data_IF_137911665202
#
_entry.id   IF_137911665202
#
_cell.length_a   1.000
_cell.length_b   1.000
_cell.length_c   1.000
_cell.angle_alpha   90.00
_cell.angle_beta   90.00
_cell.angle_gamma   90.00
#
_symmetry.space_group_name_H-M   'P 1'
#
loop_
_entity.id
_entity.type
_entity.pdbx_description
1 polymer ?
#
# COMPACT_ATOMS: atom_id res chain seq x y z
N UNK A 1 -13.17 19.12 -5.70
CA UNK A 1 -14.24 18.26 -6.97
C UNK A 1 -12.90 17.42 -8.18
N UNK A 2 -13.00 16.23 -8.13
CA UNK A 2 -12.10 15.71 -8.51
C UNK A 2 -12.68 14.44 -9.60
N UNK A 3 -11.85 13.97 -10.77
CA UNK A 3 -12.62 12.61 -11.71
C UNK A 3 -11.62 12.22 -10.97
N UNK A 4 -11.52 10.89 -10.62
CA UNK A 4 -10.65 9.89 -10.36
C UNK A 4 -10.16 9.06 -11.32
N UNK A 5 -8.79 8.07 -11.18
CA UNK A 5 -8.89 6.89 -12.49
C UNK A 5 -9.61 5.83 -12.08
N UNK A 6 -10.65 5.61 -12.93
CA UNK A 6 -11.73 4.01 -12.74
C UNK A 6 -10.72 3.50 -12.00
N UNK A 7 -11.71 3.27 -10.69
CA UNK A 7 -11.52 2.12 -9.64
C UNK A 7 -12.11 0.92 -9.60
N UNK A 8 -12.30 -0.42 -9.83
CA UNK A 8 -13.14 -1.17 -9.28
C UNK A 8 -13.07 -1.23 -7.58
N UNK A 9 -14.98 -1.68 -7.00
CA UNK A 9 -15.07 -1.37 -5.82
C UNK A 9 -15.17 -2.98 -5.32
N UNK A 10 -14.12 -3.20 -4.48
CA UNK A 10 -13.81 -4.76 -3.95
C UNK A 10 -15.33 -5.07 -2.65
N UNK A 11 -16.21 -4.17 -2.25
CA UNK A 11 -16.20 -4.28 -0.56
C UNK A 11 -17.78 -3.50 -1.00
N UNK A 12 -18.40 -4.48 -0.12
CA UNK A 12 -20.30 -4.30 -0.24
C UNK A 12 -20.70 -2.37 0.27
N UNK A 13 -22.01 -2.77 -0.39
CA UNK A 13 -22.60 -1.05 -0.20
C UNK A 13 -23.07 -0.75 1.22
N UNK A 14 -23.01 -1.74 2.44
CA UNK A 14 -23.77 -1.66 3.46
C UNK A 14 -23.40 -0.15 4.06
N UNK A 15 -22.57 0.79 4.06
CA UNK A 15 -22.12 2.18 4.62
C UNK A 15 -22.15 2.96 3.23
N UNK A 16 -23.05 2.97 2.28
CA UNK A 16 -22.99 4.12 1.05
C UNK A 16 -24.72 3.83 0.71
N UNK A 17 -25.03 5.13 0.54
CA UNK A 17 -27.10 5.76 0.20
C UNK A 17 -26.80 6.33 -0.81
N UNK A 18 -27.78 5.87 -1.59
CA UNK A 18 -27.37 6.47 -3.48
C UNK A 18 -28.69 7.70 -3.11
N UNK A 19 -27.90 8.63 -3.56
CA UNK A 19 -28.70 9.82 -4.24
C UNK A 19 -29.38 10.02 -5.30
N UNK A 20 -28.57 9.32 -6.20
CA UNK A 20 -29.11 9.55 -7.40
C UNK A 20 -28.96 8.66 -8.40
N UNK A 21 -29.50 7.97 -9.16
CA UNK A 21 -29.36 6.63 -9.60
C UNK A 21 -29.86 6.87 -11.64
N UNK A 22 -29.00 6.48 -12.81
CA UNK A 22 -29.21 5.84 -13.80
C UNK A 22 -29.53 4.61 -13.91
N UNK A 23 -28.98 4.77 -15.67
CA UNK A 23 -28.58 3.20 -16.05
C UNK A 23 -27.03 2.99 -15.85
N UNK A 24 -26.51 3.51 -15.93
CA UNK A 24 -25.13 3.58 -16.39
C UNK A 24 -24.41 4.17 -14.99
N UNK A 25 -24.81 5.05 -14.06
CA UNK A 25 -24.12 5.74 -13.13
C UNK A 25 -24.90 5.83 -11.96
N UNK A 26 -24.35 5.85 -10.49
CA UNK A 26 -24.69 6.15 -9.22
C UNK A 26 -24.24 7.03 -8.77
N UNK A 27 -24.86 8.42 -7.89
CA UNK A 27 -24.65 9.04 -7.03
C UNK A 27 -24.64 8.62 -5.81
N UNK A 28 -23.45 8.83 -4.69
CA UNK A 28 -23.96 7.40 -3.31
C UNK A 28 -23.00 9.09 -2.15
N UNK A 29 -23.90 9.00 -1.29
CA UNK A 29 -23.35 9.45 -0.09
C UNK A 29 -23.18 8.53 1.33
N UNK A 30 -21.91 8.71 1.93
CA UNK A 30 -22.13 8.08 3.14
C UNK A 30 -23.00 8.24 4.37
N UNK A 31 -23.21 6.99 4.83
CA UNK A 31 -24.58 6.82 6.06
C UNK A 31 -23.63 8.17 6.49
N UNK A 32 -24.82 8.59 7.37
CA UNK A 32 -24.70 9.58 8.71
C UNK A 32 -23.61 10.99 8.11
N UNK A 33 -23.20 11.39 7.00
CA UNK A 33 -22.35 12.65 6.73
C UNK A 33 -23.76 13.79 6.53
N UNK A 34 -24.01 14.60 6.95
CA UNK A 34 -25.13 15.67 6.57
C UNK A 34 -26.43 15.32 7.46
N UNK A 35 -26.95 14.57 8.50
CA UNK A 35 -27.57 14.14 8.53
C UNK A 35 -28.07 14.42 10.04
N UNK A 36 -29.56 15.24 10.38
CA UNK A 36 -29.60 15.33 11.90
C UNK A 36 -30.31 14.57 12.61
N UNK A 37 -29.57 13.62 13.50
CA UNK A 37 -30.23 12.56 14.29
C UNK A 37 -29.05 11.68 14.87
N UNK A 38 -29.64 10.58 15.72
CA UNK A 38 -28.99 9.64 16.51
C UNK A 38 -28.06 8.84 15.18
N UNK A 39 -28.24 8.72 13.89
CA UNK A 39 -27.33 8.29 12.89
C UNK A 39 -25.62 8.85 12.73
N UNK A 40 -25.86 10.42 13.37
CA UNK A 40 -24.22 11.22 13.05
C UNK A 40 -23.78 10.70 14.13
N UNK A 41 -24.10 10.08 15.09
CA UNK A 41 -23.28 9.22 16.26
C UNK A 41 -21.95 8.39 16.38
N UNK A 42 -22.65 7.33 15.15
CA UNK A 42 -21.84 6.28 14.69
C UNK A 42 -21.20 6.75 13.77
N UNK A 43 -20.79 7.46 13.38
CA UNK A 43 -19.48 8.68 12.53
C UNK A 43 -18.84 8.98 13.26
N UNK A 44 -19.15 9.97 14.02
CA UNK A 44 -18.09 10.43 14.99
C UNK A 44 -17.45 9.86 15.38
N UNK A 45 -17.61 8.81 15.94
CA UNK A 45 -16.47 7.88 16.94
C UNK A 45 -15.82 6.95 16.06
N UNK A 46 -16.30 6.38 14.91
CA UNK A 46 -15.41 5.89 13.86
C UNK A 46 -14.60 6.61 13.04
N UNK A 47 -14.85 8.10 12.74
CA UNK A 47 -13.86 9.10 11.99
C UNK A 47 -12.64 9.44 13.15
N UNK A 48 -12.61 9.89 14.62
CA UNK A 48 -12.24 9.73 15.56
C UNK A 48 -11.26 8.67 15.47
N UNK A 49 -11.41 7.60 15.50
CA UNK A 49 -10.71 6.01 15.49
C UNK A 49 -9.85 5.69 14.58
N UNK A 50 -10.50 5.95 13.03
CA UNK A 50 -9.54 5.54 12.15
C UNK A 50 -9.07 6.73 10.75
N UNK A 51 -8.70 8.14 11.72
CA UNK A 51 -7.94 8.89 11.10
C UNK A 51 -8.29 9.45 9.96
N UNK A 52 -9.43 9.06 9.01
CA UNK A 52 -9.68 8.81 7.93
C UNK A 52 -10.90 9.99 7.54
N UNK A 53 -10.91 10.93 6.53
CA UNK A 53 -11.89 11.28 6.20
C UNK A 53 -12.50 10.96 4.47
N UNK A 54 -12.54 10.03 4.06
CA UNK A 54 -13.06 9.44 2.79
C UNK A 54 -13.95 10.51 2.27
N UNK A 55 -14.27 10.66 0.99
CA UNK A 55 -14.61 11.90 0.52
C UNK A 55 -16.37 11.03 0.69
N UNK A 56 -17.11 12.23 1.66
CA UNK A 56 -18.84 12.11 1.80
C UNK A 56 -19.38 11.69 0.90
N UNK A 57 -18.77 12.20 -1.18
CA UNK A 57 -19.84 11.68 -2.40
C UNK A 57 -19.05 11.05 -2.64
N UNK A 58 -19.63 10.02 -3.74
CA UNK A 58 -18.78 9.56 -4.86
C UNK A 58 -19.66 9.08 -6.20
N UNK A 59 -19.42 9.17 -6.87
CA UNK A 59 -20.40 8.91 -8.64
C UNK A 59 -19.43 7.49 -8.88
N UNK A 60 -20.27 6.40 -9.25
CA UNK A 60 -19.92 5.35 -9.81
C UNK A 60 -20.91 4.94 -11.18
N UNK A 61 -20.00 4.41 -12.13
CA UNK A 61 -20.21 3.69 -12.98
C UNK A 61 -20.57 2.28 -12.38
N UNK A 62 -21.71 1.78 -13.21
CA UNK A 62 -21.91 0.29 -12.66
C UNK A 62 -22.62 -0.28 -14.27
N UNK A 63 -22.22 -1.71 -13.64
CA UNK A 63 -22.94 -2.43 -14.74
C UNK A 63 -23.05 -4.08 -14.70
N UNK A 64 -23.70 -5.06 -15.29
CA UNK A 64 -24.02 -6.67 -14.97
C UNK A 64 -23.46 -7.49 -15.90
N UNK A 65 -22.33 -8.23 -15.48
CA UNK A 65 -21.35 -9.40 -16.47
C UNK A 65 -21.72 -10.61 -15.63
N UNK A 66 -22.56 -12.02 -16.65
CA UNK A 66 -22.42 -13.23 -15.84
C UNK A 66 -23.15 -13.00 -14.97
N UNK A 67 -23.94 -12.18 -14.37
CA UNK A 67 -24.92 -11.97 -12.97
C UNK A 67 -23.73 -11.19 -12.05
N UNK A 68 -23.26 -10.82 -12.28
CA UNK A 68 -22.33 -10.23 -11.64
C UNK A 68 -22.25 -8.87 -11.27
N UNK A 69 -22.84 -7.71 -10.56
CA UNK A 69 -22.81 -6.48 -10.57
C UNK A 69 -21.76 -5.65 -10.10
N UNK A 70 -20.91 -5.31 -11.46
CA UNK A 70 -19.77 -4.17 -11.33
C UNK A 70 -20.17 -2.99 -11.12
N UNK A 71 -18.96 -2.45 -10.27
CA UNK A 71 -19.26 -1.01 -9.89
C UNK A 71 -17.48 -0.47 -9.70
N UNK A 72 -17.42 0.75 -10.62
CA UNK A 72 -16.09 1.18 -10.98
C UNK A 72 -16.54 2.80 -10.23
N UNK A 73 -15.49 3.27 -9.56
CA UNK A 73 -15.42 4.58 -8.96
C UNK A 73 -14.85 5.51 -9.80
N UNK A 74 -15.73 6.58 -10.22
CA UNK A 74 -15.01 7.81 -11.23
C UNK A 74 -14.94 9.35 -11.07
N UNK A 75 -15.59 9.08 -10.16
CA UNK A 75 -15.24 11.10 -9.18
C UNK A 75 -15.62 10.80 -7.83
N UNK A 76 -15.10 11.41 -6.92
CA UNK A 76 -15.36 11.71 -5.72
C UNK A 76 -15.55 13.40 -5.46
N UNK A 77 -15.93 13.53 -4.43
CA UNK A 77 -16.65 15.12 -3.85
C UNK A 77 -16.76 15.06 -2.11
N UNK A 78 -16.59 16.30 -2.02
CA UNK A 78 -16.65 16.62 -0.53
C UNK A 78 -17.53 17.63 -0.39
N UNK A 79 -17.98 18.07 -1.04
CA UNK A 79 -19.61 18.97 -0.50
C UNK A 79 -20.60 18.06 -2.02
N UNK A 80 -21.78 18.04 -1.30
CA UNK A 80 -22.72 17.52 -2.39
C UNK A 80 -23.50 18.24 -4.05
N UNK A 81 -23.02 19.75 -3.77
CA UNK A 81 -23.23 20.94 -4.76
C UNK A 81 -22.35 19.94 -6.22
N UNK A 82 -21.01 19.82 -5.41
CA UNK A 82 -19.99 19.48 -6.28
C UNK A 82 -20.40 18.18 -7.03
N UNK A 83 -20.44 17.21 -6.12
CA UNK A 83 -20.90 15.88 -6.47
C UNK A 83 -22.29 16.41 -7.25
N UNK A 84 -23.05 16.69 -7.19
CA UNK A 84 -24.19 16.94 -8.18
C UNK A 84 -23.65 17.46 -9.67
N UNK A 85 -22.95 18.85 -9.68
CA UNK A 85 -22.01 19.07 -10.76
C UNK A 85 -21.33 17.92 -11.80
N UNK A 86 -20.67 17.02 -11.45
CA UNK A 86 -20.41 15.77 -11.74
C UNK A 86 -21.41 14.89 -12.50
N UNK A 87 -22.34 14.76 -11.56
CA UNK A 87 -23.53 14.26 -12.01
C UNK A 87 -24.35 14.61 -13.32
N UNK A 88 -24.72 15.80 -13.20
CA UNK A 88 -25.43 16.64 -14.05
C UNK A 88 -24.65 16.42 -15.70
N UNK A 89 -23.35 16.80 -15.34
CA UNK A 89 -22.56 16.58 -16.36
C UNK A 89 -22.39 15.40 -17.28
N UNK A 90 -22.37 14.33 -16.47
CA UNK A 90 -22.60 12.44 -17.23
C UNK A 90 -24.03 12.52 -17.99
N UNK A 91 -25.04 13.22 -17.46
CA UNK A 91 -26.23 13.21 -17.66
C UNK A 91 -26.10 14.09 -18.94
N UNK A 92 -25.72 14.89 -19.28
CA UNK A 92 -25.82 15.93 -20.13
C UNK A 92 -24.56 15.32 -21.28
N UNK A 93 -23.33 15.10 -20.79
CA UNK A 93 -22.61 14.81 -22.20
C UNK A 93 -22.06 13.73 -22.37
N UNK A 94 -21.92 12.84 -21.40
CA UNK A 94 -21.80 11.30 -21.59
C UNK A 94 -23.39 10.49 -22.09
N UNK A 95 -24.26 10.14 -21.07
CA UNK A 95 -25.01 9.62 -21.28
C UNK A 95 -25.90 9.25 -22.88
N UNK A 96 -26.30 10.51 -23.30
CA UNK A 96 -26.74 10.38 -24.57
C UNK A 96 -25.64 9.45 -25.70
N UNK A 97 -24.51 9.54 -25.84
CA UNK A 97 -24.07 8.55 -26.28
C UNK A 97 -23.78 7.26 -26.08
N UNK A 98 -23.86 7.27 -24.49
CA UNK A 98 -24.02 5.69 -24.11
C UNK A 98 -25.27 4.68 -24.43
N UNK A 99 -26.58 5.95 -24.72
CA UNK A 99 -27.37 4.96 -25.35
C UNK A 99 -27.53 4.76 -27.13
N UNK A 100 -26.39 5.23 -27.86
CA UNK A 100 -26.27 4.56 -29.22
C UNK A 100 -25.15 3.47 -29.14
N UNK A 101 -24.84 3.09 -27.90
CA UNK A 101 -24.13 1.66 -28.15
C UNK A 101 -25.03 0.60 -27.72
N UNK A 102 -24.78 -0.27 -28.40
CA UNK A 102 -25.43 -1.37 -28.64
C UNK A 102 -24.39 -2.58 -27.26
N UNK A 103 -23.13 -2.39 -27.04
CA UNK A 103 -22.50 -3.48 -26.49
C UNK A 103 -21.77 -3.20 -24.91
N UNK A 104 -22.49 -3.84 -24.05
CA UNK A 104 -21.69 -2.75 -22.31
C UNK A 104 -20.34 -2.36 -23.04
N UNK A 105 -19.45 -3.67 -23.19
CA UNK A 105 -17.82 -3.36 -23.77
C UNK A 105 -17.42 -2.02 -24.54
N UNK A 106 -18.58 -1.40 -25.31
CA UNK A 106 -17.99 -0.57 -25.65
C UNK A 106 -18.61 0.33 -24.78
N UNK A 107 -19.64 0.74 -24.25
CA UNK A 107 -20.23 1.60 -23.21
C UNK A 107 -18.71 1.70 -22.02
N UNK A 108 -18.47 0.38 -21.51
CA UNK A 108 -17.13 0.74 -20.51
C UNK A 108 -16.29 1.19 -21.24
N UNK A 109 -15.91 0.92 -22.08
CA UNK A 109 -14.43 1.54 -22.54
C UNK A 109 -14.55 2.84 -23.42
N UNK A 110 -15.65 3.60 -23.83
CA UNK A 110 -15.46 4.74 -23.69
C UNK A 110 -16.09 5.66 -22.62
N UNK A 111 -16.76 5.21 -21.67
CA UNK A 111 -16.70 5.76 -20.22
C UNK A 111 -15.36 5.65 -19.74
N UNK A 112 -14.94 4.54 -19.10
CA UNK A 112 -13.22 4.19 -19.05
C UNK A 112 -12.21 5.88 -19.59
N UNK A 113 -12.11 5.38 -21.07
CA UNK A 113 -11.51 6.33 -21.54
C UNK A 113 -11.71 7.66 -21.42
N UNK A 114 -13.00 8.23 -21.27
CA UNK A 114 -13.50 9.17 -21.49
C UNK A 114 -13.34 9.79 -20.11
N UNK A 115 -13.23 9.21 -19.08
CA UNK A 115 -13.19 9.31 -17.63
C UNK A 115 -11.40 10.12 -17.53
N UNK A 116 -10.93 8.83 -18.56
CA UNK A 116 -9.37 8.60 -18.20
C UNK A 116 -8.63 10.05 -18.71
N UNK A 117 -9.43 10.45 -20.15
CA UNK A 117 -9.01 11.82 -20.53
C UNK A 117 -9.32 13.00 -19.84
N UNK A 118 -10.63 13.15 -18.83
CA UNK A 118 -11.05 14.27 -18.21
C UNK A 118 -9.69 14.39 -16.89
N UNK A 119 -9.48 13.62 -16.74
CA UNK A 119 -8.64 13.07 -15.37
C UNK A 119 -7.15 13.69 -15.79
N UNK A 120 -6.35 13.70 -17.15
CA UNK A 120 -5.23 13.95 -17.39
C UNK A 120 -5.45 15.44 -17.97
N UNK A 121 -6.84 15.65 -18.36
CA UNK A 121 -7.10 17.27 -18.71
C UNK A 121 -6.88 18.25 -17.35
N UNK A 122 -7.08 18.11 -16.19
CA UNK A 122 -7.23 18.61 -14.89
C UNK A 122 -6.04 18.17 -14.39
N UNK A 123 -4.91 17.00 -14.59
CA UNK A 123 -3.46 17.02 -14.33
C UNK A 123 -2.91 17.84 -15.01
N UNK A 124 -3.17 18.16 -16.32
CA UNK A 124 -2.15 19.32 -16.88
C UNK A 124 -2.71 20.87 -16.69
N UNK A 125 -3.57 21.27 -16.06
CA UNK A 125 -4.21 22.14 -16.17
C UNK A 125 -4.00 23.22 -14.97
N UNK A 126 -2.99 22.52 -13.77
CA UNK A 126 -3.14 22.79 -12.61
C UNK A 126 -1.55 22.59 -11.73
N UNK A 127 -1.03 23.90 -11.15
CA UNK A 127 -0.04 23.89 -10.28
C UNK A 127 -0.58 23.30 -8.99
N UNK A 128 0.28 22.56 -8.97
CA UNK A 128 0.13 21.15 -7.45
C UNK A 128 -1.06 22.02 -6.42
N UNK A 129 -2.07 21.98 -6.70
CA UNK A 129 -2.66 22.46 -5.18
C UNK A 129 -2.63 21.07 -4.41
N UNK A 130 -1.78 21.35 -2.96
CA UNK A 130 -1.49 19.85 -2.17
C UNK A 130 -2.81 19.52 -1.24
N UNK A 131 -3.85 19.51 -1.92
CA UNK A 131 -4.67 19.03 -1.18
C UNK A 131 -5.50 18.21 -1.90
N UNK A 132 -5.54 18.15 -3.47
CA UNK A 132 -5.59 17.06 -4.30
C UNK A 132 -5.00 15.86 -4.50
N UNK A 133 -3.58 15.72 -4.52
CA UNK A 133 -2.96 14.34 -3.46
C UNK A 133 -2.93 13.70 -2.68
N UNK A 134 -3.01 14.62 -1.70
CA UNK A 134 -4.25 14.29 -0.32
C UNK A 134 -4.56 13.32 -0.20
N UNK A 135 -5.88 13.78 -1.31
CA UNK A 135 -7.43 12.89 -1.17
C UNK A 135 -7.38 11.42 -1.73
N UNK A 136 -6.24 11.69 -2.79
CA UNK A 136 -6.06 10.27 -3.90
C UNK A 136 -5.07 9.03 -3.09
N UNK A 137 -4.07 10.30 -2.13
CA UNK A 137 -3.45 9.04 -1.35
C UNK A 137 -3.58 8.78 -0.22
N UNK A 138 -5.03 9.37 0.78
CA UNK A 138 -5.83 9.45 1.28
C UNK A 138 -6.55 7.87 1.44
N UNK A 139 -7.11 7.97 0.28
CA UNK A 139 -7.68 6.73 -0.11
C UNK A 139 -7.14 5.32 -0.37
N UNK A 140 -5.70 5.71 -0.77
CA UNK A 140 -4.64 4.76 -1.13
C UNK A 140 -3.76 4.42 0.53
N UNK A 141 -3.75 5.03 1.70
CA UNK A 141 -3.44 4.69 2.70
C UNK A 141 -4.09 4.29 3.75
N UNK A 142 -5.51 5.10 3.35
CA UNK A 142 -6.69 3.92 4.28
C UNK A 142 -6.56 2.58 3.65
N UNK A 143 -6.61 2.10 2.32
CA UNK A 143 -6.37 0.67 2.09
C UNK A 143 -5.02 0.11 2.26
N UNK A 144 -3.94 0.65 3.08
CA UNK A 144 -2.42 0.42 2.95
C UNK A 144 -2.69 -0.50 4.87
N UNK A 145 -3.40 0.56 5.50
CA UNK A 145 -3.40 0.14 6.97
C UNK A 145 -4.11 -0.96 6.96
N UNK A 146 -4.90 -1.59 6.30
CA UNK A 146 -6.00 -2.16 6.34
C UNK A 146 -5.57 -3.53 5.59
N UNK A 147 -5.21 -3.02 4.11
CA UNK A 147 -4.35 -4.74 3.72
C UNK A 147 -3.04 -5.02 4.04
N UNK A 148 -2.10 -3.85 4.84
CA UNK A 148 -1.49 -5.03 5.66
C UNK A 148 -1.11 -5.02 7.07
N UNK A 149 -2.69 -4.35 7.42
CA UNK A 149 -2.88 -4.91 9.04
C UNK A 149 -1.96 -4.12 9.93
N UNK A 150 -1.43 -2.95 9.03
CA UNK A 150 -0.58 -2.09 10.05
C UNK A 150 -1.06 -1.05 11.65
N UNK A 151 0.42 -1.05 12.40
CA UNK A 151 0.05 -0.37 13.45
C UNK A 151 -0.41 1.19 13.24
N UNK A 152 -1.54 1.86 13.78
CA UNK A 152 -2.32 3.04 13.89
C UNK A 152 -1.31 3.96 13.53
N UNK A 153 -0.16 4.36 14.24
CA UNK A 153 0.81 5.19 14.10
C UNK A 153 1.70 5.36 12.65
N UNK A 154 1.53 3.97 12.22
CA UNK A 154 2.43 3.61 10.99
C UNK A 154 1.84 4.77 9.72
N UNK A 155 3.07 5.72 9.33
CA UNK A 155 3.06 6.70 8.39
C UNK A 155 3.33 6.08 7.08
N UNK A 156 2.95 5.85 5.97
CA UNK A 156 2.81 6.07 4.71
C UNK A 156 3.80 7.36 4.36
N UNK A 157 5.11 7.43 3.47
CA UNK A 157 5.96 8.06 3.18
C UNK A 157 5.81 8.34 1.67
N UNK A 158 5.45 7.27 0.81
CA UNK A 158 5.58 7.23 -0.33
C UNK A 158 5.10 6.01 -1.22
N UNK A 159 4.20 5.71 -2.19
CA UNK A 159 4.01 4.74 -2.93
C UNK A 159 4.85 5.17 -4.70
N UNK A 160 4.64 4.23 -4.96
CA UNK A 160 5.22 3.51 -6.52
C UNK A 160 4.83 2.16 -7.25
N UNK A 161 4.34 2.67 -8.63
CA UNK A 161 3.92 1.29 -8.97
C UNK A 161 5.06 0.54 -9.66
N UNK A 162 4.79 -0.61 -9.81
CA UNK A 162 6.27 -1.71 -9.89
C UNK A 162 5.50 -3.47 -10.26
N UNK A 163 6.83 -4.12 -10.80
CA UNK A 163 6.32 -5.64 -10.87
C UNK A 163 7.05 -6.25 -9.39
N UNK A 164 6.57 -6.70 -9.16
CA UNK A 164 6.68 -8.03 -8.58
C UNK A 164 6.80 -9.51 -9.07
N UNK A 165 7.84 -10.32 -8.80
CA UNK A 165 8.64 -11.34 -9.89
C UNK A 165 8.28 -12.30 -8.35
N UNK A 166 7.17 -13.26 -8.47
CA UNK A 166 7.06 -14.30 -7.84
C UNK A 166 7.44 -15.70 -8.66
N UNK A 167 8.73 -16.26 -8.59
CA UNK A 167 9.27 -17.40 -9.42
C UNK A 167 9.02 -16.77 -10.88
N UNK A 168 8.60 -17.06 -11.45
CA UNK A 168 8.02 -16.76 -13.49
C UNK A 168 7.01 -16.55 -13.50
N UNK A 169 6.36 -15.28 -12.41
CA UNK A 169 4.97 -15.19 -12.65
C UNK A 169 5.21 -13.79 -12.33
N UNK A 170 5.00 -12.60 -12.97
CA UNK A 170 5.11 -11.17 -12.45
C UNK A 170 3.55 -10.51 -12.40
N UNK A 171 3.61 -10.12 -10.97
CA UNK A 171 2.83 -9.74 -10.45
C UNK A 171 2.92 -7.91 -10.60
N UNK A 172 2.22 -7.62 -11.40
CA UNK A 172 2.20 -5.92 -11.58
C UNK A 172 0.81 -5.34 -10.28
N UNK A 173 1.85 -4.47 -9.44
CA UNK A 173 1.34 -3.54 -8.04
C UNK A 173 1.47 -2.51 -7.82
N UNK A 174 1.28 -2.10 -6.19
CA UNK A 174 1.95 -0.67 -6.09
C UNK A 174 2.97 -1.44 -4.80
N UNK A 175 4.13 -0.63 -4.51
CA UNK A 175 4.84 -0.99 -3.49
C UNK A 175 4.53 0.45 -2.92
N UNK A 176 4.66 0.14 -1.55
CA UNK A 176 4.21 1.58 -0.29
C UNK A 176 5.04 1.73 0.35
N UNK A 177 6.02 2.37 0.73
CA UNK A 177 6.93 2.82 1.55
C UNK A 177 6.85 3.59 2.76
N UNK A 178 6.83 3.11 4.03
CA UNK A 178 6.25 3.89 5.15
C UNK A 178 7.32 4.02 6.35
N UNK A 179 7.70 4.55 7.41
CA UNK A 179 8.24 5.11 8.03
C UNK A 179 9.21 3.77 8.34
N UNK A 180 8.38 2.08 8.70
CA UNK A 180 8.74 0.92 9.44
C UNK A 180 8.62 0.14 8.45
N UNK A 181 7.85 0.29 7.38
CA UNK A 181 7.60 -0.73 6.54
C UNK A 181 7.67 -0.65 5.15
N UNK A 182 8.08 -1.71 4.36
CA UNK A 182 7.90 -1.89 3.20
C UNK A 182 7.00 -3.31 2.53
N UNK A 183 6.19 -2.40 1.69
CA UNK A 183 4.84 -3.04 1.30
C UNK A 183 4.42 -3.45 -0.19
N UNK A 184 3.97 -4.31 -0.31
CA UNK A 184 3.95 -4.82 -1.85
C UNK A 184 1.97 -5.20 -1.74
N UNK A 185 1.58 -4.83 -2.62
CA UNK A 185 0.09 -5.60 -3.35
C UNK A 185 -0.16 -5.44 -4.66
N UNK A 186 -0.81 -6.35 -5.16
CA UNK A 186 -0.83 -6.52 -6.04
C UNK A 186 -2.17 -7.82 -6.41
N UNK A 187 -3.62 -7.60 -7.11
CA UNK A 187 -4.53 -8.34 -7.44
C UNK A 187 -4.86 -7.86 -8.85
N UNK A 188 -4.57 -9.40 -9.54
CA UNK A 188 -4.80 -9.04 -11.09
C UNK A 188 -5.86 -10.77 -11.23
N UNK A 189 -6.81 -10.90 -11.42
CA UNK A 189 -7.78 -12.28 -11.71
C UNK A 189 -7.99 -12.78 -11.07
N UNK A 190 -8.00 -12.76 -10.03
CA UNK A 190 -7.97 -13.92 -8.31
C UNK A 190 -6.71 -14.31 -7.86
N UNK A 191 -5.56 -13.50 -8.56
CA UNK A 191 -4.22 -14.02 -7.80
C UNK A 191 -3.34 -12.78 -7.31
N UNK A 192 -3.63 -12.68 -5.62
CA UNK A 192 -2.92 -11.74 -5.06
C UNK A 192 -2.01 -12.01 -4.33
N UNK A 193 -1.33 -10.58 -4.68
CA UNK A 193 0.34 -10.85 -3.74
C UNK A 193 0.32 -9.78 -3.04
N UNK A 194 0.56 -10.15 -1.62
CA UNK A 194 0.69 -9.44 -0.56
C UNK A 194 2.54 -9.39 0.11
N UNK A 195 3.02 -8.44 0.27
CA UNK A 195 3.84 -8.47 0.70
C UNK A 195 4.11 -7.55 1.84
N UNK A 196 4.90 -7.75 3.03
CA UNK A 196 4.99 -6.71 4.48
C UNK A 196 6.47 -7.25 4.84
N UNK A 197 7.08 -6.27 4.94
CA UNK A 197 8.45 -6.39 5.22
C UNK A 197 8.62 -5.21 6.47
N UNK A 198 9.17 -5.37 7.38
CA UNK A 198 9.74 -4.30 8.50
C UNK A 198 11.67 -4.05 8.01
N UNK A 199 11.68 -2.62 7.66
CA UNK A 199 12.79 -2.50 7.55
C UNK A 199 13.60 -3.08 8.68
N UNK A 200 13.81 -3.26 9.80
CA UNK A 200 14.27 -3.96 10.52
C UNK A 200 14.92 -5.32 10.14
N UNK A 201 14.13 -5.91 9.48
CA UNK A 201 13.90 -7.27 9.02
C UNK A 201 15.10 -7.46 7.73
N UNK A 202 15.23 -6.04 6.98
CA UNK A 202 15.98 -6.00 5.78
C UNK A 202 17.70 -6.27 5.87
N UNK A 203 18.25 -7.46 5.41
CA UNK A 203 19.41 -7.58 5.39
C UNK A 203 20.32 -6.85 4.43
N UNK A 204 19.88 -6.48 3.24
CA UNK A 204 20.52 -6.04 2.18
C UNK A 204 19.61 -5.16 1.03
N UNK A 205 19.80 -4.09 1.27
CA UNK A 205 19.00 -3.54 -0.26
C UNK A 205 19.87 -2.89 -1.03
N UNK A 206 19.48 -3.59 -2.52
CA UNK A 206 20.36 -3.15 -3.37
C UNK A 206 19.92 -3.02 -4.99
N UNK A 207 21.02 -2.38 -5.51
CA UNK A 207 20.24 -1.73 -7.30
C UNK A 207 20.60 -3.36 -8.15
N UNK A 208 19.71 -3.97 -8.49
CA UNK A 208 20.16 -4.84 -9.19
C UNK A 208 20.10 -4.17 -10.56
N UNK A 209 20.82 -4.12 -11.79
CA UNK A 209 20.54 -3.79 -13.06
C UNK A 209 21.32 -5.08 -14.28
N UNK A 210 20.55 -6.17 -14.08
CA UNK A 210 20.80 -6.77 -15.50
C UNK A 210 20.49 -6.40 -16.63
N UNK A 211 21.54 -6.86 -17.79
CA UNK A 211 22.13 -5.85 -18.95
C UNK A 211 20.66 -6.46 -20.03
N UNK A 212 19.80 -6.91 -19.87
CA UNK A 212 18.75 -7.29 -20.36
C UNK A 212 17.20 -7.02 -19.57
N UNK A 213 17.23 -6.88 -18.11
CA UNK A 213 16.07 -6.40 -17.55
C UNK A 213 15.91 -4.78 -17.03
N UNK A 214 14.57 -4.21 -16.92
CA UNK A 214 14.09 -3.32 -16.17
C UNK A 214 15.14 -3.45 -14.75
N UNK A 215 15.61 -1.81 -14.42
CA UNK A 215 16.28 -1.82 -13.06
C UNK A 215 15.59 -2.60 -11.67
N UNK A 216 16.09 -3.32 -10.62
CA UNK A 216 15.30 -3.96 -9.92
C UNK A 216 15.78 -3.05 -8.45
N UNK A 217 14.58 -3.06 -7.12
CA UNK A 217 14.92 -2.97 -6.17
C UNK A 217 14.99 -4.26 -5.39
N UNK A 218 16.60 -4.77 -5.36
CA UNK A 218 16.40 -6.22 -4.70
C UNK A 218 16.09 -6.10 -3.03
N UNK A 219 15.92 -7.11 -2.57
CA UNK A 219 15.48 -6.72 -0.92
C UNK A 219 15.60 -8.27 -0.18
N UNK A 220 16.54 -8.25 0.50
CA UNK A 220 16.74 -9.70 1.19
C UNK A 220 16.80 -9.31 2.49
N UNK A 221 16.04 -10.37 3.03
CA UNK A 221 15.45 -10.81 4.49
C UNK A 221 16.21 -12.24 4.58
N UNK A 222 15.21 -12.22 6.09
CA UNK A 222 16.45 -13.39 6.84
C UNK A 222 15.46 -14.58 6.27
N UNK A 223 14.40 -14.63 5.89
CA UNK A 223 13.09 -15.32 4.72
C UNK A 223 12.83 -15.62 3.67
N UNK A 224 13.96 -14.80 2.53
CA UNK A 224 14.15 -14.87 1.51
C UNK A 224 14.82 -13.37 0.65
N UNK A 225 14.67 -13.52 -1.08
CA UNK A 225 14.97 -12.35 -1.15
C UNK A 225 13.71 -11.65 -1.92
N UNK A 226 13.39 -10.49 -2.68
CA UNK A 226 12.25 -9.88 -3.50
C UNK A 226 13.00 -9.32 -4.27
N UNK A 227 12.21 -8.79 -5.44
CA UNK A 227 13.15 -8.46 -6.74
C UNK A 227 11.35 -7.67 -7.22
N UNK A 228 11.81 -6.53 -6.76
CA UNK A 228 10.85 -5.39 -7.89
C UNK A 228 11.50 -4.43 -8.71
N UNK A 229 10.64 -4.52 -10.10
CA UNK A 229 11.17 -3.58 -10.85
C UNK A 229 10.00 -3.02 -11.64
N UNK A 230 10.46 -2.83 -12.99
CA UNK A 230 10.08 -2.14 -14.12
C UNK A 230 9.02 -0.25 -13.21
N UNK A 231 9.88 0.08 -12.35
CA UNK A 231 9.04 1.59 -12.10
C UNK A 231 9.38 2.39 -12.84
N UNK A 232 8.52 3.56 -12.66
CA UNK A 232 8.70 4.75 -13.78
C UNK A 232 9.94 5.79 -13.27
N UNK A 233 9.87 6.07 -11.61
CA UNK A 233 11.13 6.88 -11.23
C UNK A 233 11.87 5.83 -10.37
N UNK A 234 12.19 4.78 -11.11
CA UNK A 234 12.93 3.86 -10.14
C UNK A 234 14.43 4.61 -8.74
N UNK A 235 14.98 5.40 -9.72
CA UNK A 235 16.06 6.16 -8.53
C UNK A 235 15.55 6.83 -7.49
N UNK A 236 14.33 7.50 -7.47
CA UNK A 236 13.68 7.98 -6.37
C UNK A 236 13.49 6.99 -5.21
N UNK A 237 12.52 6.10 -5.96
CA UNK A 237 11.87 5.19 -5.32
C UNK A 237 12.99 4.07 -4.70
N UNK A 238 14.46 4.04 -5.20
CA UNK A 238 15.31 3.68 -4.80
C UNK A 238 15.73 4.27 -3.47
N UNK A 239 15.90 5.79 -3.74
CA UNK A 239 16.08 7.00 -2.58
C UNK A 239 15.50 6.64 -1.20
N UNK A 240 14.67 6.62 -2.04
CA UNK A 240 13.35 6.97 -0.51
C UNK A 240 13.38 5.44 -0.11
N UNK A 241 13.31 4.26 -0.50
CA UNK A 241 13.63 3.14 0.37
C UNK A 241 14.82 2.96 0.86
N UNK A 242 16.15 3.24 0.60
CA UNK A 242 17.49 2.91 1.23
C UNK A 242 17.54 3.90 1.84
N UNK A 243 17.02 5.38 2.00
CA UNK A 243 16.83 6.60 3.47
C UNK A 243 16.36 5.46 4.70
N UNK A 244 15.01 5.18 3.82
CA UNK A 244 14.22 4.37 5.35
C UNK A 244 14.25 3.36 5.95
N UNK A 245 15.48 2.42 5.11
CA UNK A 245 16.10 1.31 5.26
C UNK A 245 17.33 1.24 6.55
N UNK A 246 17.72 2.66 6.34
CA UNK A 246 19.05 3.04 7.25
C UNK A 246 18.72 4.03 7.96
N UNK A 247 17.31 4.74 8.12
CA UNK A 247 16.60 5.61 9.21
C UNK A 247 16.47 4.17 10.68
N UNK A 248 15.66 3.29 9.96
CA UNK A 248 15.16 2.07 11.12
C UNK A 248 16.16 1.24 11.44
N UNK A 249 17.55 1.46 10.86
CA UNK A 249 18.51 0.86 11.57
C UNK A 249 19.20 1.39 12.63
N UNK A 250 19.14 2.89 12.59
CA UNK A 250 19.95 3.97 13.27
C UNK A 250 18.67 4.12 14.97
N UNK A 251 17.47 4.09 14.32
CA UNK A 251 16.94 3.82 15.37
C UNK A 251 16.50 2.77 16.00
N UNK A 252 17.20 1.39 15.92
CA UNK A 252 17.78 0.27 16.10
C UNK A 252 18.79 0.40 16.78
N UNK A 253 19.69 1.14 16.97
CA UNK A 253 20.85 1.19 17.38
C UNK A 253 20.47 2.40 18.45
N UNK A 254 19.83 3.12 18.75
CA UNK A 254 19.65 4.66 19.34
C UNK A 254 18.80 3.92 20.45
N UNK A 255 17.96 3.15 20.43
CA UNK A 255 16.93 2.57 21.46
C UNK A 255 17.47 1.76 22.09
N UNK A 256 17.71 2.30 23.39
CA UNK A 256 18.35 2.05 24.65
C UNK A 256 18.39 0.42 25.35
N UNK A 257 18.75 -0.56 24.38
CA UNK A 257 18.96 -1.98 24.55
C UNK A 257 20.07 -2.44 24.51
N UNK A 258 20.78 -1.70 23.59
CA UNK A 258 22.14 -2.29 23.33
C UNK A 258 22.99 -1.51 24.74
N UNK A 259 23.04 -1.71 25.78
CA UNK A 259 23.91 -1.45 26.74
C UNK A 259 25.29 -2.27 26.16
N UNK A 260 26.22 -1.99 24.99
CA UNK A 260 27.95 -2.41 25.59
C UNK A 260 28.19 -3.02 26.63
N UNK A 261 27.82 -4.13 26.79
CA UNK A 261 28.46 -4.95 27.79
C UNK A 261 29.52 -4.79 28.42
N UNK A 262 30.02 -3.36 29.55
CA UNK A 262 31.30 -3.06 29.71
C UNK A 262 32.00 -3.99 30.03
N UNK A 263 31.88 -5.04 30.69
CA UNK A 263 32.37 -6.37 30.79
C UNK A 263 33.10 -6.92 29.89
N UNK A 264 32.31 -7.35 28.34
CA UNK A 264 32.70 -8.08 27.07
C UNK A 264 33.68 -6.78 26.86
N UNK A 265 33.55 -5.47 26.37
CA UNK A 265 34.22 -4.45 25.89
C UNK A 265 35.93 -4.49 26.81
N UNK A 266 35.05 -4.66 27.82
CA UNK A 266 36.84 -4.54 28.78
C UNK A 266 37.85 -6.30 28.56
N UNK A 267 36.71 -6.80 28.57
CA UNK A 267 37.31 -8.30 27.83
C UNK A 267 37.97 -8.47 26.79
N UNK A 268 37.48 -7.81 25.94
CA UNK A 268 38.40 -7.75 24.34
C UNK A 268 39.61 -6.96 24.56
N UNK A 269 39.55 -5.84 25.22
CA UNK A 269 40.60 -4.53 25.48
C UNK A 269 41.91 -5.21 26.14
N UNK A 270 41.03 -5.97 27.05
CA UNK A 270 42.19 -6.38 27.87
C UNK A 270 42.90 -8.25 27.11
N UNK A 271 41.96 -8.48 26.28
CA UNK A 271 42.58 -9.80 25.72
C UNK A 271 44.00 -9.68 24.81
N UNK A 272 44.83 -10.19 25.25
CA UNK A 272 46.28 -10.39 24.95
C UNK A 272 45.71 -10.33 22.62
N UNK A 273 46.56 -9.97 22.03
CA UNK A 273 46.53 -10.18 20.65
C UNK A 273 47.28 -11.79 20.30
N UNK A 274 47.46 -12.51 21.28
CA UNK A 274 48.76 -13.74 21.31
C UNK A 274 47.39 -14.98 21.10
N UNK A 275 46.49 -14.56 22.15
CA UNK A 275 45.38 -15.58 22.29
C UNK A 275 44.12 -15.10 20.83
N UNK A 276 44.06 -14.78 19.71
CA UNK A 276 43.38 -15.00 18.55
C UNK A 276 43.83 -15.43 17.70
N UNK A 277 44.64 -15.72 17.96
CA UNK A 277 44.96 -16.87 16.29
C UNK A 277 44.75 -18.30 16.72
N UNK A 278 44.07 -18.58 17.88
CA UNK A 278 43.94 -19.88 18.48
C UNK A 278 42.15 -20.36 18.60
N UNK A 279 41.41 -19.44 18.77
CA UNK A 279 39.93 -19.67 18.41
C UNK A 279 39.27 -18.66 18.14
N UNK A 280 38.77 -19.17 16.66
CA UNK A 280 38.33 -18.69 15.34
C UNK A 280 38.14 -19.84 14.60
N UNK A 281 36.80 -20.27 15.06
CA UNK A 281 36.07 -20.60 13.24
C UNK A 281 34.48 -20.74 13.75
N UNK A 282 34.20 -20.17 14.97
CA UNK A 282 32.85 -20.21 14.89
C UNK A 282 32.30 -18.91 15.74
N UNK A 283 31.43 -17.98 15.11
CA UNK A 283 30.86 -16.58 15.85
C UNK A 283 30.36 -17.34 17.15
N UNK A 284 30.06 -15.84 17.73
CA UNK A 284 29.99 -16.17 19.33
C UNK A 284 27.95 -16.46 19.05
N UNK A 285 27.39 -16.35 18.38
CA UNK A 285 26.22 -16.37 17.97
C UNK A 285 25.64 -17.66 17.46
N UNK A 286 26.52 -18.23 16.81
CA UNK A 286 26.77 -19.62 16.50
C UNK A 286 27.10 -20.98 17.98
N UNK A 287 28.30 -20.67 18.63
CA UNK A 287 28.36 -21.22 19.86
C UNK A 287 27.49 -21.27 21.08
N UNK A 288 26.64 -19.88 20.85
CA UNK A 288 25.25 -19.94 22.05
C UNK A 288 24.01 -21.08 21.00
N UNK A 289 23.68 -20.76 19.81
CA UNK A 289 22.92 -21.82 19.19
C UNK A 289 23.36 -23.41 19.61
N UNK A 290 24.32 -23.26 19.06
CA UNK A 290 25.08 -25.09 19.29
C UNK A 290 24.53 -25.14 21.09
N UNK A 291 25.44 -24.81 21.73
CA UNK A 291 24.64 -24.40 23.32
C UNK A 291 22.97 -24.88 23.58
N UNK A 292 22.30 -24.04 22.86
CA UNK A 292 20.89 -24.23 22.96
C UNK A 292 19.98 -25.49 22.30
N UNK A 293 21.04 -25.96 21.20
CA UNK A 293 20.33 -26.78 20.81
C UNK A 293 20.73 -28.27 21.95
N UNK A 294 22.16 -28.40 22.01
CA UNK A 294 22.67 -29.56 23.08
C UNK A 294 21.42 -29.70 24.54
N UNK A 295 21.38 -28.32 24.73
CA UNK A 295 20.48 -28.29 26.44
C UNK A 295 18.80 -29.09 25.51
N UNK A 296 18.38 -28.73 24.59
CA UNK A 296 16.95 -29.30 24.04
C UNK A 296 17.12 -30.71 24.12
N UNK A 297 18.11 -30.69 23.51
CA UNK A 297 18.07 -32.43 23.53
C UNK A 297 18.95 -33.51 24.48
N UNK A 298 19.13 -32.78 25.64
CA UNK A 298 19.78 -33.09 26.74
C UNK A 298 17.66 -33.31 27.58
N UNK A 299 17.20 -32.42 27.32
CA UNK A 299 15.77 -32.31 27.75
C UNK A 299 15.10 -33.48 27.38
N UNK A 300 15.06 -33.55 26.49
CA UNK A 300 14.16 -34.84 25.17
C UNK A 300 14.55 -36.27 26.21
N UNK A 301 15.87 -36.52 26.17
CA UNK A 301 16.31 -37.51 26.84
C UNK A 301 15.64 -37.91 28.53
N UNK A 302 15.36 -37.08 29.29
CA UNK A 302 14.97 -36.87 30.48
C UNK A 302 13.73 -37.72 30.55
N UNK A 303 12.63 -38.35 29.71
CA UNK A 303 11.80 -38.83 29.44
C UNK A 303 11.34 -40.03 29.33
N UNK A 304 12.01 -40.92 29.58
CA UNK A 304 11.72 -42.45 29.03
C UNK A 304 12.46 -43.54 30.06
#
# INVERSE_FOLDING_TARGET
MVWIRPEPILVGQSFWVNDCQNLYFLLQRRKGHGTRGLGSLFVATIDSVFDTRPAPFRVLYHYETDDIQVSIVIAVAIQHDEALKHWEWLNTNVVPTLASFDSEEDIRRFVVTKIEGLVSLEEQGSVPSDQLEQISNMSVLHKFHKIFELPADEKLVNYYSCIYMKGRMPHQGKIFLSVNFLCFYSFIVGNQAKIKIRWTDVLKLEKNIPWLLPQSIHVVTRNGSFDFSAFINFDEAYKLAFQLANLAMRQLIEEEGFSEDPALRNKILNEDAKKRSAKSAASFVKRDLDARQRSEAYRKISFY
#
